data_IF_618833830624
#
_entry.id   IF_618833830624
#
_cell.length_a   1.000
_cell.length_b   1.000
_cell.length_c   1.000
_cell.angle_alpha   90.00
_cell.angle_beta   90.00
_cell.angle_gamma   90.00
#
_symmetry.space_group_name_H-M   'P 1'
#
loop_
_entity.id
_entity.type
_entity.pdbx_description
1 polymer ?
#
# COMPACT_ATOMS: atom_id res chain seq x y z
N UNK A 1 7.09 19.97 -18.64
CA UNK A 1 8.17 20.19 -18.46
C UNK A 1 8.80 20.77 -19.56
N UNK A 2 10.47 21.53 -19.30
CA UNK A 2 11.02 21.96 -20.14
C UNK A 2 12.23 21.10 -19.81
N UNK A 3 12.79 20.66 -21.54
CA UNK A 3 14.12 20.29 -21.82
C UNK A 3 15.17 20.69 -22.46
N UNK A 4 16.48 20.41 -21.80
CA UNK A 4 17.59 21.34 -22.53
C UNK A 4 18.42 20.18 -22.49
N UNK A 5 19.33 20.35 -23.95
CA UNK A 5 20.48 19.74 -24.30
C UNK A 5 21.82 20.39 -24.09
N UNK A 6 22.96 19.51 -23.26
CA UNK A 6 24.29 20.00 -22.80
C UNK A 6 24.98 20.42 -24.12
N UNK A 7 25.31 21.66 -24.66
CA UNK A 7 25.93 21.77 -25.54
C UNK A 7 27.63 21.83 -25.27
N UNK A 8 28.13 22.47 -24.21
CA UNK A 8 29.03 22.84 -23.87
C UNK A 8 29.28 23.39 -22.47
N UNK A 9 30.42 22.72 -22.38
CA UNK A 9 30.67 22.95 -20.40
C UNK A 9 31.80 24.24 -20.16
N UNK A 10 30.96 25.52 -19.91
CA UNK A 10 32.51 26.82 -19.59
C UNK A 10 32.63 26.61 -18.75
N UNK A 11 33.72 26.60 -18.00
CA UNK A 11 34.08 26.53 -16.40
C UNK A 11 32.80 25.80 -15.81
N UNK A 12 32.47 26.66 -14.54
CA UNK A 12 31.25 26.08 -13.69
C UNK A 12 30.28 25.93 -14.51
N UNK A 13 29.71 26.61 -15.40
CA UNK A 13 28.80 27.01 -16.38
C UNK A 13 28.28 25.92 -17.72
N UNK A 14 27.30 25.74 -17.36
CA UNK A 14 26.65 24.48 -18.77
C UNK A 14 25.59 25.59 -19.47
N UNK A 15 26.64 25.83 -21.09
CA UNK A 15 25.40 25.94 -21.81
C UNK A 15 24.25 24.73 -22.71
N UNK A 16 23.07 25.18 -22.28
CA UNK A 16 22.56 24.27 -23.15
C UNK A 16 21.60 24.78 -23.88
N UNK A 17 21.13 24.15 -24.84
CA UNK A 17 20.09 24.23 -26.22
C UNK A 17 18.70 23.87 -25.25
N UNK A 18 17.56 24.74 -25.48
CA UNK A 18 16.32 24.26 -24.94
C UNK A 18 15.52 22.93 -26.93
N UNK A 19 15.47 22.00 -25.88
CA UNK A 19 15.10 21.29 -26.84
C UNK A 19 13.29 21.17 -27.13
N UNK A 20 12.58 21.28 -25.65
CA UNK A 20 11.01 21.30 -25.52
C UNK A 20 11.00 22.24 -24.52
N UNK A 21 10.32 23.42 -24.91
CA UNK A 21 10.29 24.66 -24.17
C UNK A 21 8.99 24.08 -23.38
N UNK A 22 8.97 25.04 -22.03
CA UNK A 22 7.90 24.87 -21.08
C UNK A 22 8.29 25.74 -20.07
N UNK A 23 7.31 26.23 -19.07
CA UNK A 23 6.99 26.62 -17.88
C UNK A 23 8.45 26.38 -17.07
N UNK A 24 9.51 26.71 -16.60
CA UNK A 24 10.06 26.75 -15.54
C UNK A 24 9.74 27.58 -14.24
N UNK A 25 9.46 27.12 -13.07
CA UNK A 25 9.08 27.87 -11.59
C UNK A 25 10.22 27.71 -10.81
N UNK A 26 10.39 28.88 -10.32
CA UNK A 26 11.51 29.03 -8.81
C UNK A 26 11.74 27.84 -8.46
N UNK A 27 12.76 26.90 -8.03
CA UNK A 27 13.23 25.91 -7.27
C UNK A 27 12.50 24.52 -8.15
N UNK A 28 12.20 24.45 -9.61
CA UNK A 28 11.85 23.30 -9.89
C UNK A 28 12.78 22.58 -9.75
N UNK A 29 12.39 21.41 -9.58
CA UNK A 29 13.29 19.86 -9.79
C UNK A 29 14.25 19.67 -11.05
N UNK A 30 15.74 19.10 -10.94
CA UNK A 30 16.43 19.27 -12.10
C UNK A 30 16.80 17.52 -12.21
N UNK A 31 16.69 17.00 -13.41
CA UNK A 31 17.44 15.32 -13.26
C UNK A 31 18.53 15.64 -14.79
N UNK A 32 19.36 14.99 -14.65
CA UNK A 32 20.56 15.24 -15.47
C UNK A 32 20.19 13.13 -16.30
N UNK A 33 20.16 13.56 -17.24
CA UNK A 33 20.42 12.64 -18.32
C UNK A 33 21.56 12.47 -19.61
N UNK A 34 22.05 11.19 -19.05
CA UNK A 34 23.48 10.72 -20.66
C UNK A 34 23.48 9.93 -20.63
N UNK A 35 23.12 9.35 -22.41
CA UNK A 35 23.15 8.46 -23.10
C UNK A 35 21.89 7.46 -22.59
N UNK A 36 20.49 8.39 -22.27
CA UNK A 36 19.42 7.20 -21.96
C UNK A 36 19.40 6.55 -20.82
N UNK A 37 20.39 7.34 -19.97
CA UNK A 37 20.41 7.06 -18.64
C UNK A 37 20.61 7.94 -17.50
N UNK A 38 20.39 8.37 -15.92
CA UNK A 38 20.25 9.22 -15.38
C UNK A 38 22.11 9.20 -15.17
N UNK A 39 22.44 10.63 -15.24
CA UNK A 39 23.26 10.93 -14.57
C UNK A 39 23.39 11.13 -12.29
N UNK A 40 23.81 9.96 -12.02
CA UNK A 40 23.95 10.14 -10.49
C UNK A 40 24.60 11.09 -10.17
N UNK A 41 24.02 12.23 -9.48
CA UNK A 41 24.82 13.61 -8.84
C UNK A 41 25.56 13.29 -7.62
N UNK A 42 26.88 13.84 -7.34
CA UNK A 42 26.79 13.60 -6.02
C UNK A 42 25.60 13.59 -5.28
N UNK A 43 24.59 14.36 -5.15
CA UNK A 43 23.74 14.37 -4.57
C UNK A 43 22.93 12.60 -4.34
N UNK A 44 23.61 11.98 -4.65
CA UNK A 44 23.44 10.33 -4.35
C UNK A 44 23.84 10.08 -2.78
N UNK A 45 24.64 11.18 -2.47
CA UNK A 45 25.73 11.61 -0.84
C UNK A 45 24.63 12.47 0.17
N UNK A 46 23.93 12.95 -0.55
CA UNK A 46 22.72 13.91 0.79
C UNK A 46 21.59 12.53 1.77
N UNK A 47 21.58 12.70 2.81
CA UNK A 47 20.95 12.02 3.80
C UNK A 47 19.55 11.75 3.28
N UNK A 48 18.93 10.41 3.35
CA UNK A 48 17.75 9.98 3.01
C UNK A 48 16.67 11.07 4.16
N UNK A 49 17.10 11.16 4.96
CA UNK A 49 16.26 11.88 6.07
C UNK A 49 17.17 13.16 6.68
N UNK A 50 16.49 14.13 6.03
CA UNK A 50 17.43 15.74 6.44
C UNK A 50 16.89 15.92 7.99
N UNK A 51 17.76 16.99 8.58
CA UNK A 51 17.47 17.56 9.72
C UNK A 51 16.35 17.94 9.76
N UNK A 52 15.61 18.40 8.97
CA UNK A 52 13.70 18.70 8.83
C UNK A 52 13.30 17.79 9.15
N UNK A 53 13.38 16.69 8.30
CA UNK A 53 12.54 15.65 8.50
C UNK A 53 12.52 14.90 9.80
N UNK A 54 13.86 14.92 11.00
CA UNK A 54 13.65 14.14 11.79
C UNK A 54 12.76 15.03 12.44
N UNK A 55 12.66 16.54 12.49
CA UNK A 55 11.82 17.33 13.74
C UNK A 55 10.33 16.86 13.04
N UNK A 56 10.32 16.59 12.06
CA UNK A 56 8.40 16.21 11.78
C UNK A 56 8.66 14.81 11.66
N UNK A 57 9.75 13.65 11.88
CA UNK A 57 9.41 12.55 12.63
C UNK A 57 8.92 12.50 14.04
N UNK A 58 9.93 13.62 14.95
CA UNK A 58 9.31 13.49 16.37
C UNK A 58 8.10 14.02 16.34
N UNK A 59 7.70 15.22 15.56
CA UNK A 59 6.05 15.62 15.97
C UNK A 59 5.21 14.45 15.43
N UNK A 60 5.19 13.52 14.19
CA UNK A 60 4.62 12.60 14.13
C UNK A 60 4.24 11.19 15.43
N UNK A 61 5.67 11.57 16.05
CA UNK A 61 5.58 9.94 17.21
C UNK A 61 5.15 10.82 18.33
N UNK A 62 4.90 12.13 18.77
CA UNK A 62 4.31 12.59 19.62
C UNK A 62 2.98 12.73 19.12
N UNK A 63 2.31 12.59 18.06
CA UNK A 63 1.13 12.79 17.53
C UNK A 63 -0.05 10.92 17.85
N UNK A 64 1.69 10.35 17.64
CA UNK A 64 0.69 9.07 17.61
C UNK A 64 0.05 8.80 15.94
N UNK A 65 0.71 9.01 14.80
CA UNK A 65 0.52 8.82 13.76
C UNK A 65 0.53 7.07 13.71
N UNK A 66 -0.36 6.54 12.36
CA UNK A 66 0.04 5.24 12.39
C UNK A 66 1.04 5.17 11.30
N UNK A 67 1.36 6.01 10.31
CA UNK A 67 2.26 5.59 9.38
C UNK A 67 3.30 7.05 8.92
N UNK A 68 4.33 6.10 8.83
CA UNK A 68 5.44 7.35 8.12
C UNK A 68 6.37 6.90 6.78
N UNK A 69 5.72 7.90 5.94
CA UNK A 69 6.45 7.48 4.24
C UNK A 69 7.70 8.30 4.29
N UNK A 70 8.81 7.38 3.83
CA UNK A 70 9.89 8.00 3.94
C UNK A 70 9.48 8.04 2.16
N UNK A 71 10.57 9.64 1.84
CA UNK A 71 10.99 9.72 0.44
C UNK A 71 12.19 9.50 0.25
N UNK A 72 12.44 9.50 -1.09
CA UNK A 72 14.24 8.82 -1.90
C UNK A 72 15.06 7.70 -1.03
N UNK A 73 13.78 6.79 -0.35
CA UNK A 73 14.40 5.35 -0.09
C UNK A 73 15.61 5.10 -1.12
N UNK A 74 16.82 4.80 -0.61
CA UNK A 74 18.33 4.24 -1.66
C UNK A 74 18.31 2.94 -0.74
N UNK A 75 18.52 2.53 0.53
CA UNK A 75 18.87 1.30 0.57
C UNK A 75 17.96 0.86 2.26
N UNK A 76 18.07 0.01 2.41
CA UNK A 76 17.38 -1.01 3.37
C UNK A 76 17.48 -0.46 5.25
N UNK A 77 19.14 -0.03 4.81
CA UNK A 77 19.45 0.63 6.41
C UNK A 77 19.04 1.80 6.63
N UNK A 78 18.50 2.93 5.93
CA UNK A 78 17.67 4.30 6.38
C UNK A 78 16.49 4.03 6.79
N UNK A 79 15.56 2.64 6.43
CA UNK A 79 14.33 2.26 6.93
C UNK A 79 14.83 1.37 8.14
N UNK A 80 15.79 0.92 8.83
CA UNK A 80 16.21 0.24 9.77
C UNK A 80 16.72 1.15 10.68
N UNK A 81 16.93 2.13 10.60
CA UNK A 81 17.63 3.86 10.89
C UNK A 81 16.56 3.91 11.88
N UNK A 82 15.32 4.82 10.92
CA UNK A 82 14.51 5.17 11.29
C UNK A 82 13.31 4.33 12.10
N UNK A 83 13.12 2.94 12.13
CA UNK A 83 12.13 2.29 12.72
C UNK A 83 13.20 2.14 14.11
N UNK A 84 14.19 2.31 13.90
CA UNK A 84 15.08 2.16 15.38
C UNK A 84 15.27 3.27 16.52
N UNK A 85 15.37 4.55 15.42
CA UNK A 85 15.06 5.64 16.28
C UNK A 85 13.65 5.66 17.19
N UNK A 86 12.50 5.30 16.22
CA UNK A 86 10.74 5.45 16.38
C UNK A 86 10.82 4.19 17.04
N UNK A 87 11.18 3.04 18.05
CA UNK A 87 11.45 2.54 19.00
C UNK A 87 12.24 2.48 19.84
N UNK A 88 13.33 3.51 20.09
CA UNK A 88 13.71 4.16 21.37
C UNK A 88 13.12 5.57 21.85
N UNK A 89 12.21 6.16 21.09
CA UNK A 89 11.66 7.33 21.16
C UNK A 89 9.45 7.05 21.61
N UNK A 90 9.21 6.01 21.35
CA UNK A 90 7.70 5.59 21.52
C UNK A 90 7.96 4.02 21.86
N UNK A 91 8.86 3.79 23.11
CA UNK A 91 8.53 1.86 23.48
C UNK A 91 6.72 1.46 23.31
N UNK A 92 7.12 0.41 22.38
CA UNK A 92 5.68 -0.05 21.93
C UNK A 92 5.08 0.63 21.05
N UNK A 93 5.62 1.82 20.74
CA UNK A 93 5.06 1.74 19.27
C UNK A 93 4.67 0.74 18.21
N UNK A 94 3.35 0.77 17.34
CA UNK A 94 2.90 0.17 16.04
C UNK A 94 3.20 1.01 14.78
N UNK A 95 3.59 2.09 15.05
CA UNK A 95 4.01 3.37 14.15
C UNK A 95 4.84 2.41 12.63
N UNK A 96 4.32 2.50 11.38
CA UNK A 96 4.51 1.74 10.24
C UNK A 96 5.44 2.44 9.42
N UNK A 97 6.33 1.82 8.49
CA UNK A 97 7.55 2.71 7.84
C UNK A 97 7.18 2.14 6.64
N UNK A 98 6.34 2.92 5.92
CA UNK A 98 6.46 3.21 4.63
C UNK A 98 7.35 3.59 3.31
N UNK A 99 8.14 2.71 2.62
CA UNK A 99 8.94 3.13 2.02
C UNK A 99 8.25 3.55 0.63
N UNK A 100 8.79 4.97 -0.26
CA UNK A 100 8.70 5.70 -1.65
C UNK A 100 9.89 5.19 -2.01
N UNK A 101 9.28 4.43 -3.81
CA UNK A 101 9.63 3.69 -4.56
C UNK A 101 9.82 4.85 -5.61
N UNK A 102 11.11 5.51 -6.15
CA UNK A 102 11.11 6.53 -6.30
C UNK A 102 11.92 7.02 -7.58
N UNK A 103 13.11 6.35 -7.17
CA UNK A 103 14.36 6.20 -8.05
C UNK A 103 14.77 5.68 -8.25
N UNK A 104 16.04 5.29 -9.35
CA UNK A 104 16.69 4.13 -9.69
C UNK A 104 17.50 3.48 -8.58
N UNK A 105 18.21 4.01 -7.24
CA UNK A 105 18.69 3.40 -6.41
C UNK A 105 17.23 2.38 -5.70
N UNK A 106 16.34 2.91 -5.65
CA UNK A 106 15.42 2.34 -5.09
C UNK A 106 14.85 1.04 -5.35
N UNK A 107 15.03 1.08 -7.51
CA UNK A 107 14.79 -0.52 -8.24
C UNK A 107 15.74 -1.19 -7.44
N UNK A 108 17.28 -0.63 -7.31
CA UNK A 108 18.36 -2.02 -7.18
C UNK A 108 18.56 -2.48 -6.00
N UNK A 109 17.90 -2.29 -4.94
CA UNK A 109 17.69 -2.25 -3.72
C UNK A 109 16.51 -3.03 -3.49
N UNK A 110 15.28 -2.91 -4.45
CA UNK A 110 13.90 -2.85 -3.95
C UNK A 110 13.90 -3.76 -3.06
N UNK A 111 13.87 -5.18 -3.12
CA UNK A 111 13.81 -6.11 -2.62
C UNK A 111 14.27 -6.14 -0.81
N UNK A 112 15.70 -5.80 -0.45
CA UNK A 112 15.97 -5.67 0.23
C UNK A 112 14.61 -4.28 1.42
N UNK A 113 14.89 -3.30 0.44
CA UNK A 113 14.33 -1.82 1.24
C UNK A 113 12.73 -2.92 1.26
N UNK A 114 11.75 -3.09 0.44
CA UNK A 114 10.90 -3.69 0.68
C UNK A 114 10.45 -4.49 2.10
N UNK A 115 11.72 -5.90 2.96
CA UNK A 115 11.97 -6.26 3.38
C UNK A 115 12.08 -5.42 4.88
N UNK A 116 12.65 -4.74 4.32
CA UNK A 116 13.09 -3.85 5.87
C UNK A 116 11.70 -2.83 6.17
N UNK A 117 10.95 -2.58 5.28
CA UNK A 117 9.49 -1.56 5.30
C UNK A 117 8.47 -2.51 6.31
N UNK A 118 7.94 -1.87 6.58
CA UNK A 118 6.09 -2.34 6.46
C UNK A 118 5.47 -2.36 5.83
N UNK A 119 5.70 -1.49 4.51
CA UNK A 119 4.66 -1.61 3.19
C UNK A 119 5.77 -0.77 2.67
N UNK A 120 5.25 -0.12 1.03
CA UNK A 120 5.93 0.46 -0.04
C UNK A 120 4.99 1.34 -0.78
N UNK A 121 5.22 2.79 -1.12
CA UNK A 121 4.73 3.25 -2.04
C UNK A 121 4.96 3.71 -3.36
N UNK A 122 4.78 3.58 -4.49
CA UNK A 122 4.75 3.47 -5.50
C UNK A 122 4.21 5.30 -6.03
N UNK A 123 5.72 5.73 -6.07
CA UNK A 123 5.21 7.41 -6.50
C UNK A 123 5.83 7.52 -7.58
N UNK A 124 4.79 7.49 -8.54
CA UNK A 124 5.01 7.49 -10.19
C UNK A 124 5.52 8.39 -10.69
N UNK A 125 4.78 10.09 -10.17
CA UNK A 125 5.85 11.38 -10.62
C UNK A 125 6.58 11.33 -10.48
N UNK A 126 7.53 10.68 -9.27
CA UNK A 126 8.84 11.35 -9.11
C UNK A 126 9.69 10.12 -9.58
N UNK A 127 9.28 8.85 -10.01
CA UNK A 127 9.77 8.25 -10.21
C UNK A 127 10.15 8.17 -12.24
N UNK A 128 8.82 8.42 -12.55
CA UNK A 128 8.88 8.48 -14.00
C UNK A 128 9.96 10.08 -14.46
N UNK A 129 10.57 11.19 -13.86
CA UNK A 129 11.63 11.58 -13.72
C UNK A 129 13.02 11.18 -13.52
N UNK A 130 13.28 9.85 -13.15
CA UNK A 130 13.80 8.90 -12.85
C UNK A 130 13.93 7.74 -14.02
N UNK A 131 12.79 7.13 -14.37
CA UNK A 131 12.90 6.03 -15.62
C UNK A 131 12.89 6.25 -16.59
N UNK A 132 12.69 5.60 -17.55
CA UNK A 132 11.89 6.37 -18.44
C UNK A 132 10.79 5.89 -18.50
N UNK A 133 9.64 6.60 -19.26
CA UNK A 133 8.08 6.71 -18.98
C UNK A 133 7.55 5.33 -19.38
N UNK A 134 7.85 4.90 -20.49
CA UNK A 134 7.22 3.69 -21.00
C UNK A 134 7.82 3.02 -20.18
N UNK A 135 8.32 2.49 -19.11
CA UNK A 135 8.87 1.55 -18.21
C UNK A 135 8.03 1.80 -16.65
N UNK A 136 7.70 2.99 -16.17
CA UNK A 136 6.78 2.95 -15.24
C UNK A 136 6.12 1.97 -14.90
N UNK A 137 5.11 1.93 -16.18
CA UNK A 137 4.10 0.53 -15.66
C UNK A 137 4.12 -0.20 -15.17
N UNK A 138 5.46 -1.22 -15.94
CA UNK A 138 5.90 -2.94 -15.84
C UNK A 138 6.81 -2.54 -14.18
N UNK A 139 7.53 -1.93 -13.80
CA UNK A 139 8.19 -1.26 -12.97
C UNK A 139 6.78 -1.02 -11.74
N UNK A 140 6.01 -0.66 -11.88
CA UNK A 140 4.49 -0.66 -10.93
C UNK A 140 4.27 -1.97 -10.09
N UNK A 141 4.18 -2.60 -11.63
CA UNK A 141 3.81 -3.84 -11.64
C UNK A 141 4.50 -4.54 -10.87
N UNK A 142 5.77 -5.04 -10.89
CA UNK A 142 6.92 -5.65 -10.33
C UNK A 142 6.94 -5.13 -8.83
N UNK A 143 6.78 -4.01 -8.52
CA UNK A 143 6.75 -3.54 -7.24
C UNK A 143 5.48 -3.75 -6.61
N UNK A 144 4.38 -3.72 -7.01
CA UNK A 144 3.16 -4.64 -6.41
C UNK A 144 3.05 -6.01 -5.85
N UNK A 145 3.84 -6.68 -6.94
CA UNK A 145 3.97 -8.18 -7.08
C UNK A 145 4.66 -8.80 -5.76
N UNK A 146 5.85 -7.92 -5.77
CA UNK A 146 6.86 -8.32 -4.95
C UNK A 146 6.41 -7.34 -3.34
N UNK A 147 5.60 -6.61 -3.04
CA UNK A 147 5.02 -6.23 -1.75
C UNK A 147 4.28 -7.22 -1.81
N UNK A 148 3.01 -7.73 -2.25
CA UNK A 148 1.99 -9.05 -2.53
C UNK A 148 2.88 -10.43 -1.82
N UNK A 149 4.02 -10.41 -2.46
CA UNK A 149 4.97 -12.15 -1.99
C UNK A 149 5.28 -11.73 -0.85
N UNK A 150 5.57 -10.67 -0.29
CA UNK A 150 6.55 -10.54 1.17
C UNK A 150 5.61 -9.77 2.17
N UNK A 151 4.29 -9.92 1.61
CA UNK A 151 3.32 -9.59 2.76
C UNK A 151 3.06 -8.44 3.67
N UNK A 152 3.38 -7.46 2.36
CA UNK A 152 3.67 -5.73 2.23
C UNK A 152 2.42 -5.15 1.46
N UNK A 153 1.89 -4.38 2.07
CA UNK A 153 0.92 -3.51 1.63
C UNK A 153 1.22 -2.62 0.58
N UNK A 154 0.67 -2.04 -0.41
CA UNK A 154 1.38 -1.63 -1.15
C UNK A 154 0.19 -0.13 -1.89
N UNK A 155 0.94 1.14 -2.30
CA UNK A 155 -0.15 2.34 -2.26
C UNK A 155 0.83 2.27 -3.46
N UNK A 156 0.01 2.91 -4.91
CA UNK A 156 0.00 3.54 -5.97
C UNK A 156 -0.36 5.15 -5.79
N UNK A 157 0.62 5.72 -5.96
CA UNK A 157 0.08 7.46 -5.98
C UNK A 157 0.54 8.20 -7.30
N UNK A 158 -0.19 9.41 -7.60
CA UNK A 158 0.36 10.12 -7.59
C UNK A 158 -0.35 10.17 -9.04
N UNK A 159 -0.66 11.34 -10.21
CA UNK A 159 -1.39 10.93 -11.23
C UNK A 159 -2.43 9.94 -11.33
N UNK A 160 -3.02 9.82 -10.53
CA UNK A 160 -4.49 8.99 -10.84
C UNK A 160 -5.67 9.62 -11.63
N UNK A 161 -5.83 10.83 -10.77
CA UNK A 161 -7.09 11.32 -10.93
C UNK A 161 -6.76 13.13 -11.47
N UNK A 162 -5.47 12.74 -11.92
CA UNK A 162 -5.27 15.04 -11.89
C UNK A 162 -5.84 15.83 -12.42
N UNK A 163 -6.22 14.98 -13.54
CA UNK A 163 -7.20 16.33 -14.11
C UNK A 163 -8.94 16.59 -13.63
N UNK A 164 -8.95 15.91 -12.20
CA UNK A 164 -9.73 16.59 -11.20
C UNK A 164 -9.70 17.69 -10.25
N UNK A 165 -8.11 17.89 -10.01
CA UNK A 165 -8.09 18.81 -9.94
C UNK A 165 -8.67 20.27 -10.02
N UNK A 166 -8.58 20.39 -11.65
CA UNK A 166 -9.54 21.07 -12.20
C UNK A 166 -10.77 20.51 -12.53
N UNK A 167 -10.85 19.86 -12.77
CA UNK A 167 -12.25 19.58 -13.56
C UNK A 167 -13.25 18.81 -12.82
N UNK A 168 -14.40 18.66 -13.00
CA UNK A 168 -15.38 17.54 -11.94
C UNK A 168 -15.52 16.19 -12.86
N UNK A 169 -14.78 15.93 -13.86
CA UNK A 169 -14.70 14.57 -14.76
C UNK A 169 -13.27 13.89 -14.99
N UNK A 170 -13.39 12.86 -14.73
CA UNK A 170 -11.27 12.54 -15.31
C UNK A 170 -11.65 12.34 -16.98
N UNK A 171 -10.32 11.98 -17.17
CA UNK A 171 -10.17 11.50 -18.92
C UNK A 171 -10.41 10.19 -18.46
N UNK A 172 -10.52 9.31 -19.55
CA UNK A 172 -10.60 8.40 -20.05
C UNK A 172 -9.46 7.13 -19.91
N UNK A 173 -8.02 7.82 -20.05
CA UNK A 173 -6.75 7.62 -19.68
C UNK A 173 -6.54 7.46 -18.39
N UNK A 174 -6.75 7.99 -17.31
CA UNK A 174 -6.73 8.20 -16.00
C UNK A 174 -8.02 7.58 -15.40
N UNK A 175 -9.28 6.87 -16.33
CA UNK A 175 -9.89 5.97 -15.38
C UNK A 175 -9.42 4.42 -15.67
N UNK A 176 -8.46 4.26 -17.23
CA UNK A 176 -7.74 3.14 -17.25
C UNK A 176 -6.56 2.93 -16.74
N UNK A 177 -6.04 3.95 -16.36
CA UNK A 177 -4.59 3.91 -15.11
C UNK A 177 -5.36 3.52 -13.94
N UNK A 178 -6.18 3.99 -12.88
CA UNK A 178 -6.86 3.74 -12.01
C UNK A 178 -7.20 1.94 -12.05
N UNK A 179 -7.92 1.41 -13.34
CA UNK A 179 -8.12 0.33 -13.58
C UNK A 179 -7.11 -0.77 -13.66
N UNK A 180 -6.18 -0.11 -14.19
CA UNK A 180 -4.83 -1.21 -14.24
C UNK A 180 -4.45 -1.23 -12.92
N UNK A 181 -4.00 -0.22 -12.32
CA UNK A 181 -3.45 -0.11 -10.76
C UNK A 181 -4.47 -0.90 -9.70
N UNK A 182 -5.54 -1.28 -9.55
CA UNK A 182 -6.51 -2.08 -8.88
C UNK A 182 -6.22 -3.86 -9.53
N UNK A 183 -6.42 -3.52 -10.87
CA UNK A 183 -5.91 -5.48 -11.67
C UNK A 183 -4.37 -5.69 -11.41
N UNK A 184 -3.81 -5.22 -11.19
CA UNK A 184 -2.54 -5.18 -10.25
C UNK A 184 -2.26 -5.64 -8.98
N UNK A 185 -3.43 -5.41 -8.54
CA UNK A 185 -3.70 -5.70 -7.30
C UNK A 185 -2.86 -5.06 -5.67
N UNK A 186 -2.67 -3.47 -6.39
CA UNK A 186 -2.40 -2.76 -5.37
C UNK A 186 -3.54 -2.68 -3.81
N UNK A 187 -2.82 -2.62 -3.07
CA UNK A 187 -3.50 -2.49 -1.70
C UNK A 187 -4.33 -1.13 -1.77
N UNK A 188 -3.97 -0.37 -1.60
CA UNK A 188 -4.20 1.03 -1.89
C UNK A 188 -4.08 2.17 -2.77
N UNK A 189 -5.21 3.01 -3.20
CA UNK A 189 -4.80 4.08 -3.96
C UNK A 189 -5.09 4.87 -3.32
N UNK A 190 -3.70 6.33 -4.10
CA UNK A 190 -3.98 7.45 -2.94
C UNK A 190 -4.17 8.89 -4.26
N UNK A 191 -5.13 9.92 -3.65
CA UNK A 191 -5.19 11.21 -4.31
C UNK A 191 -4.17 11.95 -3.64
N UNK A 192 -3.67 12.85 -4.63
CA UNK A 192 -2.72 13.83 -3.93
C UNK A 192 -3.39 15.05 -3.99
N UNK A 193 -3.06 15.81 -5.48
CA UNK A 193 -3.88 16.92 -5.36
C UNK A 193 -5.14 17.33 -5.33
N UNK A 194 -5.38 15.92 -5.95
CA UNK A 194 -6.95 15.66 -5.96
C UNK A 194 -8.25 16.14 -5.04
N UNK A 195 -7.50 15.82 -3.57
CA UNK A 195 -7.92 15.81 -2.44
C UNK A 195 -7.69 16.98 -1.58
N UNK A 196 -6.06 17.92 -1.47
CA UNK A 196 -5.51 18.34 -1.01
C UNK A 196 -6.04 19.96 -1.19
N UNK A 197 -5.94 20.23 -2.63
CA UNK A 197 -6.50 21.14 -3.34
C UNK A 197 -7.08 21.56 -4.85
N UNK A 198 -7.82 20.46 -4.90
CA UNK A 198 -8.19 20.43 -6.01
C UNK A 198 -10.04 20.70 -6.13
N UNK A 199 -10.45 21.26 -6.58
CA UNK A 199 -11.94 22.40 -6.97
C UNK A 199 -13.21 21.20 -6.50
N UNK A 200 -12.78 19.72 -6.65
CA UNK A 200 -13.72 18.61 -6.63
C UNK A 200 -13.48 17.31 -5.67
N UNK A 201 -13.23 17.58 -4.85
CA UNK A 201 -11.76 16.37 -4.09
C UNK A 201 -13.32 15.33 -3.57
N UNK A 202 -14.52 15.15 -3.13
CA UNK A 202 -15.36 13.91 -3.10
C UNK A 202 -15.51 13.53 -4.67
N UNK A 203 -15.53 14.11 -5.18
CA UNK A 203 -15.87 13.74 -6.97
C UNK A 203 -15.21 12.49 -7.32
N UNK A 204 -14.06 13.29 -6.85
CA UNK A 204 -12.56 12.46 -7.31
C UNK A 204 -12.16 11.19 -6.43
N UNK A 205 -12.51 11.26 -4.82
CA UNK A 205 -12.84 10.62 -4.51
C UNK A 205 -13.86 9.30 -4.85
N UNK A 206 -15.30 9.64 -5.17
CA UNK A 206 -16.35 8.93 -5.76
C UNK A 206 -15.85 8.62 -7.13
N UNK A 207 -15.40 8.73 -7.87
CA UNK A 207 -14.68 8.54 -9.14
C UNK A 207 -13.84 7.11 -8.65
N UNK A 208 -12.60 7.47 -7.93
CA UNK A 208 -11.87 6.76 -7.36
C UNK A 208 -12.23 4.92 -7.12
N UNK A 209 -13.63 5.57 -6.03
CA UNK A 209 -14.10 4.39 -5.14
C UNK A 209 -15.08 3.53 -6.00
N UNK A 210 -15.77 4.00 -7.00
CA UNK A 210 -16.40 3.92 -8.01
C UNK A 210 -15.61 2.36 -9.41
N UNK A 211 -14.80 3.34 -9.76
CA UNK A 211 -13.94 2.35 -10.91
C UNK A 211 -13.18 1.02 -10.20
N UNK A 212 -12.56 1.21 -8.44
CA UNK A 212 -12.07 0.26 -8.42
C UNK A 212 -13.27 -0.73 -7.81
N UNK A 213 -14.08 -0.42 -7.30
CA UNK A 213 -15.18 -1.21 -7.38
C UNK A 213 -15.74 -1.92 -8.13
N UNK A 214 -15.93 -1.71 -9.72
CA UNK A 214 -16.33 -1.87 -10.85
C UNK A 214 -15.21 -3.07 -11.55
N UNK A 215 -13.88 -2.88 -11.47
CA UNK A 215 -12.67 -3.55 -11.66
C UNK A 215 -12.65 -5.00 -10.91
N UNK A 216 -12.76 -4.53 -9.24
CA UNK A 216 -13.05 -6.00 -8.40
C UNK A 216 -14.01 -6.58 -8.78
N UNK A 217 -15.12 -6.30 -9.10
CA UNK A 217 -16.79 -6.55 -9.25
C UNK A 217 -16.00 -7.76 -10.45
N UNK A 218 -15.88 -6.80 -11.81
CA UNK A 218 -15.56 -7.70 -13.17
C UNK A 218 -14.82 -8.91 -12.56
N UNK A 219 -13.37 -8.58 -11.76
CA UNK A 219 -12.50 -9.69 -11.46
C UNK A 219 -13.16 -11.10 -11.29
N UNK A 220 -13.98 -10.95 -9.98
CA UNK A 220 -14.87 -11.83 -9.83
C UNK A 220 -15.75 -12.69 -10.38
N UNK A 221 -16.40 -12.00 -11.52
CA UNK A 221 -17.43 -12.00 -12.21
C UNK A 221 -16.69 -13.06 -13.49
N UNK A 222 -15.83 -12.43 -13.67
CA UNK A 222 -14.57 -13.72 -14.41
C UNK A 222 -14.12 -14.73 -13.88
N UNK A 223 -14.26 -15.02 -12.63
CA UNK A 223 -14.20 -16.21 -11.80
C UNK A 223 -11.96 -16.46 -12.53
N UNK A 224 -11.66 -15.47 -12.17
CA UNK A 224 -10.21 -15.50 -12.92
C UNK A 224 -9.22 -15.70 -10.99
N UNK A 225 -9.46 -16.42 -10.63
CA UNK A 225 -8.79 -17.39 -9.68
C UNK A 225 -7.32 -17.18 -10.01
N UNK A 226 -6.71 -16.28 -9.42
CA UNK A 226 -5.08 -16.26 -9.50
C UNK A 226 -4.47 -17.45 -8.91
N UNK A 227 -4.19 -18.26 -9.68
CA UNK A 227 -3.07 -19.15 -8.89
C UNK A 227 -1.63 -18.47 -8.93
N UNK A 228 -1.69 -17.96 -7.58
CA UNK A 228 -0.57 -17.29 -7.85
C UNK A 228 -0.09 -18.67 -6.86
N UNK A 229 1.15 -18.66 -6.60
CA UNK A 229 2.21 -19.27 -5.80
C UNK A 229 2.65 -18.50 -4.89
N UNK A 230 1.80 -17.92 -3.96
CA UNK A 230 2.54 -17.18 -3.07
C UNK A 230 3.99 -17.84 -2.12
N UNK A 231 4.96 -16.94 -2.26
CA UNK A 231 6.27 -17.37 -1.48
C UNK A 231 6.10 -17.71 -0.52
N UNK A 232 6.78 -18.59 0.03
CA UNK A 232 6.57 -18.80 2.22
C UNK A 232 7.60 -17.51 2.82
N UNK A 233 6.70 -16.21 3.31
CA UNK A 233 7.32 -15.34 3.53
C UNK A 233 7.94 -15.59 5.25
N UNK A 234 7.85 -16.08 6.18
CA UNK A 234 8.30 -16.56 7.37
C UNK A 234 9.10 -18.03 7.36
N UNK A 235 9.98 -17.75 8.12
CA UNK A 235 11.26 -18.80 8.60
C UNK A 235 11.11 -18.98 9.82
N UNK A 236 9.77 -18.40 10.78
CA UNK A 236 9.28 -19.39 11.79
C UNK A 236 8.05 -20.54 11.68
N UNK A 237 8.42 -22.19 12.22
CA UNK A 237 7.39 -22.56 12.28
C UNK A 237 5.79 -22.17 12.30
N UNK A 238 5.62 -21.47 13.20
CA UNK A 238 4.15 -20.86 13.91
C UNK A 238 4.04 -20.06 12.91
N UNK A 239 4.18 -19.04 12.43
CA UNK A 239 3.89 -18.16 11.28
C UNK A 239 3.96 -19.07 9.39
N UNK A 240 4.38 -20.49 9.87
CA UNK A 240 4.32 -21.11 8.51
C UNK A 240 2.92 -21.68 8.45
N UNK A 241 2.34 -22.52 9.94
CA UNK A 241 1.46 -22.88 9.87
C UNK A 241 -0.16 -21.60 10.06
N UNK A 242 0.43 -20.39 10.31
CA UNK A 242 -0.66 -18.99 9.76
C UNK A 242 -0.43 -19.30 8.41
N UNK A 243 0.04 -18.96 7.84
CA UNK A 243 0.03 -18.78 6.24
C UNK A 243 -0.80 -20.13 6.02
N UNK A 244 -0.29 -21.48 6.37
CA UNK A 244 -1.05 -22.41 5.56
C UNK A 244 -2.21 -22.41 6.07
N UNK A 245 -2.79 -21.76 6.95
CA UNK A 245 -4.49 -21.53 7.73
C UNK A 245 -4.79 -20.80 6.82
N UNK A 246 -4.28 -19.39 6.63
CA UNK A 246 -4.64 -18.55 5.78
C UNK A 246 -5.23 -18.53 4.25
N UNK A 247 -4.02 -19.38 3.65
CA UNK A 247 -4.02 -19.93 2.52
C UNK A 247 -5.21 -21.12 2.41
N UNK A 248 -5.46 -22.22 3.04
CA UNK A 248 -6.64 -23.18 2.95
C UNK A 248 -7.89 -22.37 3.36
N UNK A 249 -8.06 -21.28 4.44
CA UNK A 249 -9.08 -20.79 4.49
C UNK A 249 -9.91 -19.43 3.37
N UNK A 250 -8.63 -19.13 2.50
CA UNK A 250 -9.28 -18.24 1.08
C UNK A 250 -9.44 -19.27 -0.22
N UNK A 251 -8.85 -19.95 -0.15
CA UNK A 251 -9.58 -21.05 -1.00
C UNK A 251 -10.79 -21.72 -0.34
N UNK A 252 -11.01 -22.22 0.84
CA UNK A 252 -12.44 -22.12 1.20
C UNK A 252 -13.75 -21.70 0.88
N UNK A 253 -12.90 -20.45 1.32
CA UNK A 253 -14.12 -19.30 1.18
C UNK A 253 -14.84 -18.79 -0.36
N UNK A 254 -13.34 -18.72 -1.43
CA UNK A 254 -13.97 -19.04 -2.65
C UNK A 254 -14.51 -20.26 -3.00
N UNK A 255 -13.86 -21.08 -3.02
CA UNK A 255 -14.86 -22.59 -2.92
C UNK A 255 -16.28 -23.08 -2.62
N UNK A 256 -16.46 -22.35 -1.71
CA UNK A 256 -17.65 -22.80 -0.94
C UNK A 256 -18.50 -21.66 -1.75
N UNK A 257 -18.31 -20.07 -1.56
CA UNK A 257 -18.69 -19.40 -1.72
C UNK A 257 -19.35 -18.38 -0.65
N UNK A 258 -18.28 -18.94 0.09
CA UNK A 258 -18.68 -18.12 0.97
C UNK A 258 -19.19 -16.49 1.71
N UNK A 259 -19.97 -15.93 2.10
CA UNK A 259 -20.38 -14.73 2.62
C UNK A 259 -18.99 -14.06 3.01
N UNK A 260 -18.38 -14.08 4.14
CA UNK A 260 -17.50 -13.55 5.08
C UNK A 260 -16.33 -14.47 5.46
N UNK A 261 -15.23 -13.58 5.62
CA UNK A 261 -13.84 -14.12 6.71
C UNK A 261 -14.25 -13.34 8.16
N UNK A 262 -14.35 -13.83 9.13
CA UNK A 262 -13.81 -13.57 9.99
C UNK A 262 -12.17 -13.76 10.61
N UNK A 263 -12.04 -12.32 10.96
CA UNK A 263 -10.35 -12.79 11.57
C UNK A 263 -10.23 -12.11 13.10
N UNK A 264 -9.98 -12.88 14.21
CA UNK A 264 -9.42 -12.68 15.03
C UNK A 264 -7.89 -12.33 15.44
N UNK A 265 -7.60 -11.22 15.62
CA UNK A 265 -6.05 -10.74 15.28
C UNK A 265 -5.47 -10.05 16.51
N UNK A 266 -4.52 -10.44 17.09
CA UNK A 266 -3.74 -9.41 18.37
C UNK A 266 -2.78 -8.24 17.49
N UNK A 267 -1.73 -8.69 17.00
CA UNK A 267 -1.21 -7.81 15.92
C UNK A 267 -1.09 -7.42 14.51
N UNK A 268 -2.53 -8.23 13.99
CA UNK A 268 -2.91 -7.60 12.30
C UNK A 268 -2.01 -8.97 11.23
N UNK A 269 -1.05 -9.80 12.51
CA UNK A 269 -0.49 -10.65 11.26
C UNK A 269 -0.78 -11.41 10.32
N UNK A 270 -1.79 -12.66 10.85
CA UNK A 270 -2.97 -13.17 10.02
C UNK A 270 -3.76 -12.68 9.26
N UNK A 271 -4.61 -11.15 9.32
CA UNK A 271 -5.31 -10.51 9.18
C UNK A 271 -4.33 -9.97 7.58
N UNK A 272 -3.32 -9.20 7.82
CA UNK A 272 -2.62 -9.39 6.61
C UNK A 272 -2.33 -10.33 5.49
N UNK A 273 -2.05 -11.46 6.11
CA UNK A 273 -1.85 -12.81 5.28
C UNK A 273 -3.23 -13.52 4.68
N UNK A 274 -3.96 -13.42 5.60
CA UNK A 274 -5.93 -13.33 4.50
C UNK A 274 -5.84 -12.01 3.07
N UNK A 275 -5.30 -10.47 3.77
CA UNK A 275 -5.52 -9.76 2.63
C UNK A 275 -4.87 -10.20 1.43
N UNK A 276 -3.51 -10.57 1.99
CA UNK A 276 -2.35 -11.00 0.77
C UNK A 276 -3.03 -12.46 -0.19
N UNK A 277 -3.73 -12.91 0.22
CA UNK A 277 -4.37 -14.00 -0.22
C UNK A 277 -5.67 -13.70 -1.06
N UNK A 278 -6.36 -12.65 -1.18
CA UNK A 278 -7.17 -12.13 -1.57
C UNK A 278 -8.60 -12.82 -2.00
N UNK A 279 -9.14 -12.98 -0.34
CA UNK A 279 -10.33 -13.81 -0.86
C UNK A 279 -11.68 -12.85 -0.96
N UNK A 280 -12.37 -13.46 -2.22
CA UNK A 280 -13.01 -12.64 -2.71
C UNK A 280 -14.65 -12.27 -1.89
N UNK A 281 -14.60 -12.85 -1.05
CA UNK A 281 -15.87 -12.27 0.26
C UNK A 281 -14.96 -11.13 1.07
N UNK A 282 -15.52 -9.84 1.52
CA UNK A 282 -15.50 -9.58 2.63
C UNK A 282 -15.14 -10.16 3.86
N UNK A 283 -13.50 -9.32 4.35
CA UNK A 283 -13.02 -9.74 5.21
C UNK A 283 -12.84 -9.40 6.55
N UNK A 284 -13.73 -9.48 7.36
CA UNK A 284 -13.59 -8.87 8.72
C UNK A 284 -12.63 -9.13 9.79
N UNK A 285 -12.23 -7.97 10.31
CA UNK A 285 -10.55 -8.26 10.97
C UNK A 285 -11.00 -7.61 12.60
N UNK A 286 -11.23 -8.47 13.40
CA UNK A 286 -11.13 -8.05 14.79
C UNK A 286 -10.05 -7.92 15.92
N UNK A 287 -10.08 -6.39 16.28
CA UNK A 287 -8.55 -6.60 17.05
C UNK A 287 -8.93 -5.61 18.10
N UNK A 288 -8.09 -5.79 19.82
CA UNK A 288 -8.50 -5.32 20.86
C UNK A 288 -7.58 -4.35 20.61
N UNK A 289 -6.69 -3.96 19.54
CA UNK A 289 -5.75 -2.76 19.91
C UNK A 289 -6.80 -1.58 19.19
N UNK A 290 -6.60 -0.44 18.86
CA UNK A 290 -6.78 0.78 18.16
C UNK A 290 -5.99 0.96 17.20
N UNK A 291 -4.52 0.63 17.70
CA UNK A 291 -3.82 1.05 16.32
C UNK A 291 -3.63 0.08 15.88
N UNK A 292 -4.02 -1.59 16.10
CA UNK A 292 -3.85 -2.57 14.52
C UNK A 292 -5.39 -2.22 13.98
N UNK A 293 -6.41 -1.67 14.66
CA UNK A 293 -7.52 -1.52 13.54
C UNK A 293 -7.37 -0.70 12.78
N UNK A 294 -6.70 0.90 12.75
CA UNK A 294 -6.29 1.82 11.95
C UNK A 294 -5.47 1.45 11.06
N UNK A 295 -4.11 0.99 11.20
CA UNK A 295 -3.23 0.15 10.45
C UNK A 295 -3.74 -1.21 9.85
N UNK A 296 -4.81 -1.89 10.24
CA UNK A 296 -5.36 -2.91 9.08
C UNK A 296 -6.08 -2.35 7.93
N UNK A 297 -6.18 -0.82 7.81
CA UNK A 297 -7.24 -0.26 6.40
C UNK A 297 -6.29 -0.08 5.87
N UNK A 298 -5.15 -0.42 5.69
CA UNK A 298 -4.08 0.10 4.62
C UNK A 298 -3.68 -1.18 3.86
N UNK A 299 -4.44 -2.62 4.41
CA UNK A 299 -4.44 -3.92 3.68
C UNK A 299 -5.40 -4.22 3.18
N UNK A 300 -5.03 -4.59 1.91
CA UNK A 300 -6.60 -4.63 0.48
C UNK A 300 -7.74 -5.48 1.47
N UNK A 301 -9.07 -5.16 1.43
CA UNK A 301 -10.00 -6.08 1.36
C UNK A 301 -10.64 -6.34 3.12
N UNK A 302 -9.52 -5.53 3.86
CA UNK A 302 -10.01 -5.77 5.29
C UNK A 302 -10.90 -4.76 5.57
N UNK A 303 -11.61 -5.08 6.59
CA UNK A 303 -12.76 -4.13 7.23
C UNK A 303 -12.79 -4.17 8.69
N UNK A 304 -11.92 -3.39 9.27
CA UNK A 304 -11.20 -3.55 11.19
C UNK A 304 -12.21 -3.16 11.79
N UNK A 305 -12.48 -4.04 12.97
CA UNK A 305 -13.35 -3.61 13.69
C UNK A 305 -12.57 -3.93 15.54
N UNK A 306 -12.42 -3.04 16.47
CA UNK A 306 -12.40 -2.90 17.73
C UNK A 306 -13.35 -3.71 18.34
N UNK A 307 -13.12 -4.68 18.97
CA UNK A 307 -13.93 -5.90 20.07
C UNK A 307 -12.87 -6.06 21.18
N UNK A 308 -13.52 -6.32 22.16
CA UNK A 308 -13.25 -6.95 23.43
C UNK A 308 -13.31 -8.55 23.20
N UNK A 309 -11.73 -9.17 23.51
CA UNK A 309 -12.14 -10.59 23.06
C UNK A 309 -12.18 -11.32 25.25
N UNK A 310 -12.67 -12.03 24.59
CA UNK A 310 -12.84 -12.96 25.80
C UNK A 310 -11.91 -14.41 25.52
N UNK A 311 -12.21 -15.08 26.55
CA UNK A 311 -11.12 -16.51 26.60
C UNK A 311 -12.01 -17.84 25.85
N UNK A 312 -13.40 -17.28 25.98
CA UNK A 312 -14.53 -18.28 25.31
C UNK A 312 -14.38 -17.38 23.43
N UNK A 313 -14.27 -18.26 22.78
CA UNK A 313 -14.51 -17.96 21.48
C UNK A 313 -15.96 -17.85 20.76
N UNK A 314 -16.73 -19.34 21.62
CA UNK A 314 -18.45 -18.82 21.06
C UNK A 314 -18.77 -17.18 21.31
N UNK A 315 -18.96 -16.69 22.70
CA UNK A 315 -18.95 -15.30 23.10
C UNK A 315 -18.06 -14.69 21.96
N UNK A 316 -16.87 -14.54 22.04
CA UNK A 316 -16.81 -13.62 20.64
C UNK A 316 -17.36 -13.67 19.16
N UNK A 317 -17.99 -14.74 18.82
CA UNK A 317 -18.27 -14.91 17.74
C UNK A 317 -19.94 -14.15 17.47
N UNK A 318 -20.59 -14.41 19.07
CA UNK A 318 -22.55 -14.03 19.08
C UNK A 318 -21.89 -12.63 19.37
N UNK A 319 -20.72 -11.85 19.91
CA UNK A 319 -20.74 -10.63 19.77
C UNK A 319 -20.25 -10.09 18.53
N UNK A 320 -19.70 -10.42 17.55
CA UNK A 320 -19.14 -10.31 16.53
C UNK A 320 -20.69 -9.96 15.23
N UNK A 321 -21.83 -11.20 15.29
CA UNK A 321 -22.54 -11.75 15.04
C UNK A 321 -23.37 -9.99 15.53
N UNK A 322 -23.83 -10.16 16.69
CA UNK A 322 -24.74 -8.74 17.12
C UNK A 322 -24.20 -7.97 16.46
N UNK A 323 -22.87 -7.84 16.26
CA UNK A 323 -22.12 -6.03 16.08
C UNK A 323 -22.33 -5.88 14.12
N UNK A 324 -22.26 -6.95 13.69
CA UNK A 324 -22.42 -6.78 12.13
C UNK A 324 -23.49 -6.71 11.61
N UNK A 325 -24.58 -7.53 12.72
CA UNK A 325 -26.25 -7.57 12.06
C UNK A 325 -26.75 -6.09 12.34
N UNK A 326 -26.05 -5.30 13.32
CA UNK A 326 -26.56 -4.19 13.76
C UNK A 326 -26.40 -3.23 12.92
N UNK A 327 -25.02 -3.50 11.76
CA UNK A 327 -24.46 -2.86 11.17
C UNK A 327 -24.87 -3.00 9.36
N UNK A 328 -25.84 -3.92 9.20
CA UNK A 328 -26.41 -4.54 8.16
C UNK A 328 -25.45 -4.98 7.38
N UNK A 329 -23.94 -5.92 7.58
CA UNK A 329 -22.62 -6.08 7.31
C UNK A 329 -22.93 -7.64 6.57
N UNK A 330 -23.71 -8.32 7.81
CA UNK A 330 -24.03 -9.80 7.56
C UNK A 330 -25.71 -9.95 8.03
N UNK A 331 -26.12 -11.29 7.38
CA UNK A 331 -27.60 -11.52 8.00
C UNK A 331 -27.39 -12.58 8.23
N UNK A 332 -28.73 -13.32 9.09
CA UNK A 332 -28.90 -14.95 9.39
C UNK A 332 -28.45 -15.91 8.46
N UNK A 333 -27.76 -16.77 8.14
CA UNK A 333 -27.88 -17.56 7.52
C UNK A 333 -26.91 -17.68 6.58
N UNK A 334 -26.35 -16.37 6.45
CA UNK A 334 -24.94 -16.12 5.85
C UNK A 334 -23.82 -17.55 6.48
N UNK A 335 -22.87 -17.84 5.38
CA UNK A 335 -21.95 -19.00 5.64
C UNK A 335 -20.67 -18.18 5.87
N UNK A 336 -19.71 -18.36 7.01
CA UNK A 336 -18.86 -17.76 7.47
C UNK A 336 -17.75 -18.61 7.81
N UNK A 337 -16.65 -18.06 7.73
CA UNK A 337 -14.65 -19.03 8.32
C UNK A 337 -14.29 -18.03 8.72
N UNK A 338 -14.28 -18.31 10.37
CA UNK A 338 -13.59 -17.53 11.59
C UNK A 338 -12.44 -18.02 11.79
N UNK A 339 -11.19 -17.03 12.04
CA UNK A 339 -9.89 -17.41 12.45
C UNK A 339 -9.08 -17.28 13.03
N UNK A 340 -8.61 -17.88 14.26
CA UNK A 340 -7.90 -16.99 15.35
C UNK A 340 -6.35 -16.98 15.80
N UNK A 341 -5.69 -15.77 16.06
CA UNK A 341 -4.32 -15.70 16.19
C UNK A 341 -3.80 -16.42 17.63
N UNK A 342 -5.06 -16.40 18.29
CA UNK A 342 -5.02 -16.70 19.30
C UNK A 342 -5.04 -18.53 19.33
N UNK A 343 -5.94 -19.07 18.78
CA UNK A 343 -5.88 -20.70 19.05
C UNK A 343 -5.37 -21.39 17.84
N UNK A 344 -4.76 -20.54 16.35
CA UNK A 344 -4.25 -21.23 15.63
C UNK A 344 -5.47 -21.95 14.82
N UNK A 345 -6.33 -21.75 14.60
CA UNK A 345 -7.54 -22.29 14.29
C UNK A 345 -8.44 -22.38 13.46
N UNK A 346 -8.71 -22.90 12.60
CA UNK A 346 -10.22 -22.68 11.17
C UNK A 346 -11.47 -23.03 11.64
N UNK A 347 -12.72 -22.74 11.58
CA UNK A 347 -13.92 -23.07 12.16
C UNK A 347 -14.76 -22.37 11.14
N UNK A 348 -15.48 -23.90 10.31
CA UNK A 348 -16.85 -22.99 9.24
C UNK A 348 -18.12 -23.15 9.89
N UNK A 349 -18.96 -22.53 9.80
CA UNK A 349 -20.38 -22.08 10.67
C UNK A 349 -21.25 -20.96 9.64
N UNK A 350 -22.84 -21.14 10.37
CA UNK A 350 -23.56 -20.54 9.61
C UNK A 350 -23.76 -19.17 11.11
N UNK A 351 -24.35 -18.26 10.11
CA UNK A 351 -24.68 -17.02 11.17
C UNK A 351 -26.25 -17.41 12.02
N UNK A 352 -26.13 -17.46 12.90
CA UNK A 352 -27.62 -18.19 13.80
C UNK A 352 -28.50 -16.74 13.94
#
# INVERSE_FOLDING_TARGET
>A
MARFEVIEKIGPDVKCRCTDPGLLLPRANLTFWRDGSIVRERNAMLPTISSKDWLDIDFGIAEGVDFIAVSFVKSAEVIRHLKSYIAARSRGSDMAVIAKIESIDSLKNLEEIIRASDGAMVARGDMGAQVPLEQVPSIQQKIVQLCRQLNKPVIVASQLLESMIEYPTPTRAEVADVSEAVRQRADALMLSGESAMGRYPDKALSVLRSVSLRIEKWWREEKRHEALELRSVSSSFSDKISEEICNSAAKMANGLGVDAVFVFTKTGHMASLLSRCRPDCPVFAFTTSTSVRRRLNLQWGLIPFRLAFSDDMESNLNRTFSLLKARGMIQSGDLVIALSDMLQSIQVMNVP
#
